data_IF_347955917598
#
_entry.id   IF_347955917598
#
_cell.length_a   1.000
_cell.length_b   1.000
_cell.length_c   1.000
_cell.angle_alpha   90.00
_cell.angle_beta   90.00
_cell.angle_gamma   90.00
#
_symmetry.space_group_name_H-M   'P 1'
#
loop_
_entity.id
_entity.type
_entity.pdbx_description
1 polymer ?
#
# COMPACT_ATOMS: atom_id res chain seq x y z
N UNK A 1 -3.62 0.75 -2.97
CA UNK A 1 -4.36 -0.05 -2.70
C UNK A 1 -5.46 0.84 -3.23
N UNK A 2 -6.95 0.52 -2.98
CA UNK A 2 -7.91 0.38 -2.91
C UNK A 2 -9.00 -0.03 -1.88
N UNK A 3 -10.50 -0.16 -2.01
CA UNK A 3 -11.50 -0.25 -1.41
C UNK A 3 -10.97 -0.53 0.07
N UNK A 4 -10.52 0.93 0.50
CA UNK A 4 -10.99 1.46 2.03
C UNK A 4 -12.38 1.12 2.53
N UNK A 5 -12.92 1.96 1.93
CA UNK A 5 -14.51 1.70 1.79
C UNK A 5 -15.30 0.74 0.47
N UNK A 6 -16.16 0.03 0.91
CA UNK A 6 -16.34 -0.62 -0.51
C UNK A 6 -17.47 -0.10 -1.19
N UNK A 7 -18.01 0.92 -1.12
CA UNK A 7 -18.82 1.70 -2.04
C UNK A 7 -17.89 2.43 -3.26
N UNK A 8 -16.90 2.54 -2.93
CA UNK A 8 -15.53 3.11 -3.84
C UNK A 8 -15.57 2.27 -4.84
N UNK A 9 -15.83 2.43 -5.76
CA UNK A 9 -15.38 0.64 -6.82
C UNK A 9 -14.13 1.48 -8.04
N UNK A 10 -14.30 2.65 -8.25
CA UNK A 10 -13.34 3.21 -9.65
C UNK A 10 -11.97 2.42 -9.15
N UNK A 11 -11.31 2.60 -7.67
CA UNK A 11 -10.39 2.21 -7.71
C UNK A 11 -9.96 0.45 -7.16
N UNK A 12 -10.93 0.26 -7.03
CA UNK A 12 -11.22 -1.36 -7.47
C UNK A 12 -10.84 -2.06 -8.11
N UNK A 13 -11.73 -1.16 -9.50
CA UNK A 13 -11.69 -1.70 -10.81
C UNK A 13 -10.78 -1.40 -11.42
N UNK A 14 -10.01 -0.22 -11.27
CA UNK A 14 -8.51 0.41 -12.03
C UNK A 14 -7.64 -1.11 -11.00
N UNK A 15 -7.88 -1.07 -10.13
CA UNK A 15 -6.81 -2.12 -9.66
C UNK A 15 -6.91 -3.69 -10.27
N UNK A 16 -8.07 -3.86 -10.45
CA UNK A 16 -8.11 -5.15 -10.98
C UNK A 16 -8.00 -5.38 -12.88
N UNK A 17 -8.36 -4.04 -12.84
CA UNK A 17 -7.86 -3.60 -14.52
C UNK A 17 -6.07 -3.92 -14.69
N UNK A 18 -5.46 -3.77 -13.83
CA UNK A 18 -3.92 -3.87 -13.65
C UNK A 18 -3.36 -4.92 -13.25
N UNK A 19 -4.45 -5.45 -12.37
CA UNK A 19 -3.74 -6.92 -12.14
C UNK A 19 -3.74 -8.26 -13.22
N UNK A 20 -5.15 -7.49 -14.09
CA UNK A 20 -4.83 -8.43 -15.55
C UNK A 20 -3.87 -7.93 -16.80
N UNK A 21 -3.26 -6.73 -16.19
CA UNK A 21 -2.79 -6.68 -18.00
C UNK A 21 -0.65 -6.68 -17.39
N UNK A 22 -0.88 -6.62 -15.87
CA UNK A 22 0.71 -6.70 -15.88
C UNK A 22 1.63 -7.35 -15.52
N UNK A 23 2.64 -7.47 -16.23
CA UNK A 23 3.52 -8.63 -16.21
C UNK A 23 4.84 -8.94 -15.66
N UNK A 24 5.59 -9.65 -15.10
CA UNK A 24 7.02 -9.16 -14.09
C UNK A 24 7.80 -8.52 -15.03
N UNK A 25 7.98 -8.63 -16.44
CA UNK A 25 8.76 -8.20 -17.76
C UNK A 25 8.50 -6.36 -17.41
N UNK A 26 7.05 -5.93 -17.14
CA UNK A 26 6.54 -4.64 -16.77
C UNK A 26 7.12 -3.90 -15.82
N UNK A 27 7.91 -4.59 -14.94
CA UNK A 27 8.35 -4.34 -13.20
C UNK A 27 9.66 -4.44 -12.84
N UNK A 28 10.19 -3.40 -12.98
CA UNK A 28 11.54 -3.51 -12.03
C UNK A 28 11.56 -3.30 -10.45
N UNK A 29 11.54 -3.99 -9.79
CA UNK A 29 11.51 -3.81 -8.56
C UNK A 29 10.10 -5.01 -8.02
N UNK A 30 9.16 -4.30 -7.33
CA UNK A 30 7.86 -4.79 -6.55
C UNK A 30 6.53 -3.87 -6.54
N UNK A 31 5.38 -4.57 -6.98
CA UNK A 31 4.25 -3.79 -6.77
C UNK A 31 3.36 -4.77 -6.04
N UNK A 32 2.77 -4.49 -4.49
CA UNK A 32 1.61 -5.04 -4.13
C UNK A 32 0.33 -4.53 -4.47
N UNK A 33 -0.42 -5.32 -5.41
CA UNK A 33 -1.93 -4.47 -5.49
C UNK A 33 -2.71 -5.31 -4.44
N UNK A 34 -3.26 -4.45 -4.20
CA UNK A 34 -4.78 -4.42 -2.90
C UNK A 34 -5.73 -3.76 -3.67
N UNK A 35 -6.50 -4.24 -4.32
CA UNK A 35 -8.28 -4.18 -4.92
C UNK A 35 -9.16 -3.51 -4.12
N UNK A 36 -9.69 -4.54 -2.92
CA UNK A 36 -10.20 -3.88 -1.96
C UNK A 36 -9.87 -4.53 -0.55
N UNK A 37 -9.24 -3.07 0.10
CA UNK A 37 -8.29 -3.46 1.64
C UNK A 37 -9.86 -3.60 3.01
N UNK A 38 -10.94 -3.29 2.86
CA UNK A 38 -11.86 -3.50 3.51
C UNK A 38 -12.70 -4.81 2.67
N UNK A 39 -12.32 -5.71 2.68
CA UNK A 39 -13.68 -6.90 1.79
C UNK A 39 -14.86 -6.87 2.51
N UNK A 40 -15.48 -6.81 3.90
CA UNK A 40 -16.32 -7.14 4.33
C UNK A 40 -17.29 -5.71 4.42
N UNK A 41 -16.58 -4.19 3.97
CA UNK A 41 -17.42 -3.05 3.78
C UNK A 41 -17.66 -3.29 1.82
N UNK A 42 -16.41 -3.57 0.84
CA UNK A 42 -16.55 -3.89 -0.11
C UNK A 42 -17.92 -4.88 -0.51
N UNK A 43 -18.37 -6.34 -0.02
CA UNK A 43 -18.83 -7.06 -0.46
C UNK A 43 -20.42 -7.14 -0.02
N UNK A 44 -20.56 -5.61 0.85
CA UNK A 44 -21.59 -5.35 1.63
C UNK A 44 -21.94 -3.75 0.79
N UNK A 45 -21.03 -3.40 -0.32
CA UNK A 45 -21.47 -2.01 -1.05
C UNK A 45 -21.20 -1.22 -0.05
N UNK A 46 -20.56 -0.53 1.08
CA UNK A 46 -20.67 -0.14 2.01
C UNK A 46 -19.85 0.46 2.42
N UNK A 47 -20.15 1.53 2.96
CA UNK A 47 -18.94 2.68 3.54
C UNK A 47 -18.12 1.88 5.02
N UNK A 48 -18.83 1.19 5.72
CA UNK A 48 -18.87 0.97 7.07
C UNK A 48 -18.39 -0.57 6.90
N UNK A 49 -17.38 -1.32 8.11
CA UNK A 49 -17.54 -2.84 7.36
C UNK A 49 -18.67 -3.58 8.22
N UNK A 50 -19.15 -4.27 6.99
CA UNK A 50 -20.35 -4.80 7.79
C UNK A 50 -20.37 -5.74 8.97
N UNK A 51 -19.19 -6.00 9.73
CA UNK A 51 -19.16 -7.02 10.57
C UNK A 51 -19.26 -6.35 11.22
N UNK A 52 -18.24 -5.24 11.19
CA UNK A 52 -18.35 -4.39 13.18
C UNK A 52 -18.48 -2.98 13.22
N UNK A 53 -19.09 -2.27 12.25
CA UNK A 53 -19.71 -1.04 11.82
C UNK A 53 -18.66 0.19 11.62
N UNK A 54 -17.41 -0.44 11.69
CA UNK A 54 -15.95 0.43 11.62
C UNK A 54 -16.16 1.19 10.38
N UNK A 55 -15.21 2.27 9.85
CA UNK A 55 -14.23 2.93 9.34
C UNK A 55 -13.02 2.79 9.20
N UNK A 56 -12.59 2.08 8.06
CA UNK A 56 -11.30 1.77 8.26
C UNK A 56 -10.28 2.62 8.49
N UNK A 57 -10.66 3.93 7.50
CA UNK A 57 -9.75 5.38 7.86
C UNK A 57 -9.90 5.86 8.98
N UNK A 58 -10.82 5.17 9.97
CA UNK A 58 -10.36 5.53 11.03
C UNK A 58 -10.21 4.81 12.07
N UNK A 59 -9.62 3.41 11.91
CA UNK A 59 -9.12 2.82 12.84
C UNK A 59 -7.38 2.61 13.03
N UNK A 60 -6.43 3.61 11.97
CA UNK A 60 -5.31 3.57 11.72
C UNK A 60 -4.06 3.62 13.08
N UNK A 61 -3.31 2.74 13.03
CA UNK A 61 -1.97 2.20 13.95
C UNK A 61 -2.94 0.93 14.26
N UNK A 62 -4.66 0.95 14.43
CA UNK A 62 -4.92 -0.29 14.52
C UNK A 62 -4.72 -1.24 15.99
N UNK A 63 -5.30 -2.17 16.09
CA UNK A 63 -5.04 -3.02 17.26
C UNK A 63 -5.18 -4.58 16.80
N UNK A 64 -3.72 -5.23 17.16
CA UNK A 64 -4.14 -6.94 16.84
C UNK A 64 -5.33 -7.78 17.73
N UNK A 65 -5.65 -7.41 18.76
CA UNK A 65 -6.71 -7.89 19.24
C UNK A 65 -8.46 -7.33 19.51
N UNK A 66 -7.98 -6.15 18.49
CA UNK A 66 -9.26 -5.48 18.61
C UNK A 66 -10.15 -5.92 17.60
N UNK A 67 -11.32 -5.38 17.05
CA UNK A 67 -12.38 -5.86 16.01
C UNK A 67 -11.90 -6.30 14.49
N UNK A 68 -12.60 -6.65 13.63
CA UNK A 68 -11.48 -7.08 12.24
C UNK A 68 -11.32 -6.36 11.88
N UNK A 69 -11.76 -4.83 11.62
CA UNK A 69 -11.42 -3.83 11.13
C UNK A 69 -9.82 -2.98 11.66
N UNK A 70 -9.85 -3.31 13.05
CA UNK A 70 -8.73 -2.86 13.65
C UNK A 70 -7.38 -3.69 13.27
N UNK A 71 -7.94 -5.15 13.10
CA UNK A 71 -6.67 -5.73 13.02
C UNK A 71 -6.70 -5.82 11.87
N UNK A 72 -7.16 -5.57 10.47
CA UNK A 72 -6.60 -4.89 9.20
C UNK A 72 -6.06 -3.99 9.17
N UNK A 73 -6.46 -2.61 10.16
CA UNK A 73 -5.33 -1.52 9.94
C UNK A 73 -3.89 -1.72 11.01
N UNK A 74 -4.21 -2.71 11.97
CA UNK A 74 -2.74 -2.81 12.27
C UNK A 74 -1.98 -3.83 11.55
N UNK A 75 -2.49 -4.97 10.86
CA UNK A 75 -1.50 -5.47 9.51
C UNK A 75 -0.80 -4.70 8.68
N UNK A 76 -2.18 -3.81 7.85
CA UNK A 76 -1.14 -2.46 7.79
C UNK A 76 -0.28 -1.89 7.98
N UNK A 77 -0.36 -1.48 8.99
CA UNK A 77 0.63 -0.71 9.85
C UNK A 77 2.05 -1.22 9.81
N UNK A 78 1.62 -2.60 10.27
CA UNK A 78 3.08 -3.06 11.29
C UNK A 78 4.05 -4.16 9.92
N UNK A 79 3.32 -4.86 9.12
CA UNK A 79 3.64 -5.53 8.00
C UNK A 79 3.61 -5.05 6.75
N UNK A 80 2.64 -4.27 6.10
CA UNK A 80 2.38 -3.69 4.92
C UNK A 80 3.39 -2.44 4.23
N UNK A 81 2.98 -1.56 5.27
CA UNK A 81 3.30 -0.26 4.93
C UNK A 81 5.09 -0.51 5.15
N UNK A 82 5.63 -0.89 5.60
CA UNK A 82 6.90 -1.29 6.11
C UNK A 82 8.16 -1.82 5.09
N UNK A 83 7.05 -2.65 4.41
CA UNK A 83 7.55 -3.00 3.07
C UNK A 83 7.49 -2.31 1.61
N UNK A 84 7.09 -1.44 1.88
CA UNK A 84 6.79 -0.01 0.64
C UNK A 84 7.09 0.99 0.73
N UNK A 85 7.86 1.30 -0.25
CA UNK A 85 8.75 3.45 -0.43
C UNK A 85 7.72 3.98 -0.23
N UNK A 86 6.69 3.74 -0.98
CA UNK A 86 5.44 4.53 -1.68
C UNK A 86 4.15 4.01 -1.43
N UNK A 87 2.68 4.08 -0.50
CA UNK A 87 1.89 3.74 -1.01
C UNK A 87 1.21 4.70 -1.68
N UNK A 88 -0.21 4.36 -2.94
CA UNK A 88 -0.93 5.19 -3.54
C UNK A 88 -2.22 4.35 -2.79
N UNK A 89 -3.43 5.32 -2.46
CA UNK A 89 -4.61 5.20 -1.80
C UNK A 89 -5.90 5.46 -2.95
N UNK A 90 -6.30 4.76 -3.38
CA UNK A 90 -6.94 5.33 -4.54
C UNK A 90 -8.88 5.35 -3.68
N UNK A 91 -8.92 6.74 -3.52
CA UNK A 91 -10.36 6.97 -3.28
C UNK A 91 -10.94 7.20 -3.84
N UNK A 92 -12.70 7.54 -3.73
CA UNK A 92 -13.45 7.93 -4.22
C UNK A 92 -14.52 9.05 -2.63
N UNK A 93 -14.17 10.64 -3.25
CA UNK A 93 -14.86 11.23 -2.01
C UNK A 93 -16.62 11.07 -2.73
N UNK A 94 -17.09 10.10 -2.16
CA UNK A 94 -19.11 10.34 -2.39
C UNK A 94 -18.80 9.44 -3.83
N UNK A 95 -20.43 9.27 -4.26
CA UNK A 95 -20.47 8.01 -5.36
C UNK A 95 -20.17 8.69 -6.77
N UNK A 96 -19.36 10.18 -7.05
CA UNK A 96 -18.80 10.83 -7.79
C UNK A 96 -17.37 11.22 -7.81
N UNK A 97 -16.68 11.00 -7.49
CA UNK A 97 -15.39 12.09 -6.99
C UNK A 97 -14.08 11.40 -6.81
N UNK A 98 -13.29 11.36 -8.00
CA UNK A 98 -11.77 10.55 -7.37
C UNK A 98 -10.87 11.38 -6.66
N UNK A 99 -10.83 11.01 -5.25
CA UNK A 99 -9.17 12.17 -4.66
C UNK A 99 -8.07 10.80 -4.77
N UNK A 100 -6.99 11.07 -4.77
CA UNK A 100 -6.21 10.43 -5.18
C UNK A 100 -5.64 11.07 -3.43
N UNK A 101 -5.24 10.30 -2.63
CA UNK A 101 -4.49 10.70 -1.40
C UNK A 101 -3.27 9.92 -1.32
N UNK A 102 -2.04 10.61 -1.57
CA UNK A 102 -0.72 9.74 -1.39
C UNK A 102 -0.12 11.00 -0.72
N UNK A 103 -0.03 10.74 1.14
CA UNK A 103 1.00 11.27 1.85
C UNK A 103 1.28 9.98 3.19
N UNK A 104 1.66 9.25 3.46
CA UNK A 104 2.51 8.60 4.47
C UNK A 104 3.46 9.36 4.78
N UNK A 105 4.27 9.97 5.70
CA UNK A 105 5.49 10.48 6.25
C UNK A 105 6.49 9.10 6.96
N UNK A 106 7.27 9.00 5.89
CA UNK A 106 8.83 8.18 6.79
C UNK A 106 9.69 8.53 5.87
N UNK A 107 10.71 9.41 5.92
CA UNK A 107 12.05 9.01 5.68
C UNK A 107 12.77 7.95 5.79
N UNK A 108 13.07 7.20 5.07
CA UNK A 108 14.57 6.26 4.84
C UNK A 108 15.39 6.33 4.12
N UNK A 109 16.09 6.95 4.93
CA UNK A 109 17.85 7.44 4.67
C UNK A 109 18.09 6.04 3.59
N UNK A 110 18.14 5.58 2.15
CA UNK A 110 18.62 4.95 1.42
C UNK A 110 20.12 5.19 1.13
N UNK A 111 20.74 4.63 2.19
CA UNK A 111 22.54 4.33 1.79
C UNK A 111 22.71 3.62 1.02
N UNK A 112 22.78 4.24 -0.29
CA UNK A 112 22.82 3.42 -1.53
C UNK A 112 24.78 2.47 -1.26
N UNK A 113 24.62 1.12 -0.84
CA UNK A 113 25.59 0.05 -0.99
C UNK A 113 25.72 -0.44 -2.14
N UNK A 114 26.11 0.60 -3.33
CA UNK A 114 27.34 0.72 -4.37
C UNK A 114 28.46 -0.18 -4.15
N UNK A 115 28.17 -1.44 -4.02
CA UNK A 115 29.47 -2.42 -4.10
C UNK A 115 30.01 -2.41 -5.63
N UNK A 116 30.59 -1.11 -5.80
CA UNK A 116 31.61 -0.79 -7.07
C UNK A 116 32.86 -2.75 -7.01
N UNK A 117 32.55 -3.44 -7.75
CA UNK A 117 33.82 -4.40 -7.61
C UNK A 117 35.08 -3.17 -7.98
N UNK A 118 35.70 -3.12 -7.45
CA UNK A 118 37.21 -2.80 -7.86
C UNK A 118 38.26 -4.05 -7.74
N UNK A 119 38.29 -3.64 -9.08
CA UNK A 119 39.41 -4.25 -9.77
C UNK A 119 40.75 -3.64 -9.42
N UNK A 120 41.34 -4.50 -8.72
CA UNK A 120 42.60 -4.25 -7.65
C UNK A 120 44.40 -4.56 -8.36
N UNK A 121 44.14 -3.34 -9.48
CA UNK A 121 45.20 -3.42 -9.99
C UNK A 121 46.31 -2.41 -9.36
N UNK A 122 47.50 -2.48 -8.70
CA UNK A 122 48.70 -2.28 -8.18
C UNK A 122 49.06 -0.66 -8.02
N UNK A 123 49.71 -0.57 -7.16
CA UNK A 123 50.82 0.17 -6.36
C UNK A 123 50.20 2.02 -6.46
N UNK A 124 50.30 2.95 -6.07
CA UNK A 124 51.41 3.96 -5.24
C UNK A 124 51.26 4.57 -4.35
N UNK A 125 52.46 4.94 -3.40
CA UNK A 125 52.48 5.60 -1.74
C UNK A 125 52.62 6.84 -1.87
N UNK A 126 52.75 7.57 -1.07
CA UNK A 126 53.13 8.95 -0.87
C UNK A 126 52.21 10.38 -0.58
N UNK A 127 51.97 10.82 0.56
CA UNK A 127 52.26 11.51 1.49
C UNK A 127 51.36 11.26 2.97
#
# INVERSE_FOLDING_TARGET
MAGNHGDEYPGQIAIMRLLRKLTPQDVTGRIILIPALNMPAARASTRLSSVDGMNLNRCFLGDPNGTVTQMIAYYLTTVLFPLSDVVVDLHVADRFRQMISARWPFTSTVTAGCRTAKHTSSRFSFK
#
